data_IF_300281624359
#
_entry.id   IF_300281624359
#
_cell.length_a   1.000
_cell.length_b   1.000
_cell.length_c   1.000
_cell.angle_alpha   90.00
_cell.angle_beta   90.00
_cell.angle_gamma   90.00
#
_symmetry.space_group_name_H-M   'P 1'
#
loop_
_entity.id
_entity.type
_entity.pdbx_description
1 polymer ?
#
# COMPACT_ATOMS: atom_id res chain seq x y z
N UNK A 1 -25.93 7.09 -24.01
CA UNK A 1 -27.80 6.90 -23.28
C UNK A 1 -27.26 7.12 -21.60
N UNK A 2 -27.84 7.87 -21.26
CA UNK A 2 -27.94 7.74 -19.55
C UNK A 2 -28.74 6.39 -18.94
N UNK A 3 -28.12 5.59 -18.65
CA UNK A 3 -28.93 4.16 -17.72
C UNK A 3 -28.93 4.29 -16.19
N UNK A 4 -30.45 4.63 -15.77
CA UNK A 4 -30.37 4.53 -14.44
C UNK A 4 -30.17 3.68 -13.52
N UNK A 5 -29.72 3.64 -12.30
CA UNK A 5 -29.77 2.73 -11.30
C UNK A 5 -30.67 1.77 -11.26
N UNK A 6 -32.06 2.50 -11.29
CA UNK A 6 -33.29 1.81 -11.09
C UNK A 6 -33.91 0.52 -12.40
N UNK A 7 -33.36 1.22 -13.43
CA UNK A 7 -33.56 0.09 -14.60
C UNK A 7 -32.69 -0.70 -14.81
N UNK A 8 -31.11 -0.69 -14.52
CA UNK A 8 -29.88 -1.77 -13.90
C UNK A 8 -31.01 -2.76 -13.17
N UNK A 9 -31.17 -2.25 -11.92
CA UNK A 9 -31.31 -3.26 -10.67
C UNK A 9 -32.79 -3.79 -11.19
N UNK A 10 -33.67 -3.67 -12.10
CA UNK A 10 -35.14 -3.99 -12.37
C UNK A 10 -34.36 -5.69 -13.35
N UNK A 11 -33.75 -4.79 -14.44
CA UNK A 11 -33.15 -5.69 -15.50
C UNK A 11 -32.43 -7.38 -14.62
N UNK A 12 -32.00 -6.60 -13.88
CA UNK A 12 -30.77 -7.54 -13.68
C UNK A 12 -31.44 -8.37 -12.38
N UNK A 13 -32.51 -7.68 -11.83
CA UNK A 13 -33.43 -7.91 -10.62
C UNK A 13 -32.39 -8.31 -9.10
N UNK A 14 -31.98 -7.29 -8.95
CA UNK A 14 -31.00 -6.61 -7.93
C UNK A 14 -32.11 -5.43 -7.09
N UNK A 15 -31.63 -5.19 -5.49
CA UNK A 15 -31.74 -4.31 -5.40
C UNK A 15 -31.13 -2.74 -5.64
N UNK A 16 -32.17 -1.98 -5.43
CA UNK A 16 -31.38 -0.55 -6.03
C UNK A 16 -30.29 -0.25 -5.20
N UNK A 17 -30.46 -0.41 -3.66
CA UNK A 17 -29.07 -0.62 -3.17
C UNK A 17 -28.07 -1.34 -3.22
N UNK A 18 -28.20 -2.58 -4.18
CA UNK A 18 -27.28 -3.59 -4.44
C UNK A 18 -26.86 -2.91 -5.82
N UNK A 19 -27.10 -1.75 -6.19
CA UNK A 19 -26.48 -1.43 -7.65
C UNK A 19 -25.78 -0.17 -7.07
N UNK A 20 -26.33 0.49 -6.16
CA UNK A 20 -26.03 1.80 -5.99
C UNK A 20 -24.15 1.47 -5.08
N UNK A 21 -24.10 0.37 -4.48
CA UNK A 21 -22.85 0.01 -4.00
C UNK A 21 -21.98 -0.32 -4.80
N UNK A 22 -22.46 -1.03 -6.30
CA UNK A 22 -22.01 -1.54 -7.06
C UNK A 22 -20.99 -0.22 -7.49
N UNK A 23 -22.33 0.88 -8.31
CA UNK A 23 -21.64 1.42 -9.06
C UNK A 23 -20.58 2.63 -8.11
N UNK A 24 -21.02 3.09 -7.11
CA UNK A 24 -19.90 3.73 -5.99
C UNK A 24 -19.08 3.06 -5.56
N UNK A 25 -18.35 1.42 -6.20
CA UNK A 25 -17.24 0.85 -5.43
C UNK A 25 -17.17 0.65 -4.28
N UNK A 26 -18.48 0.69 -3.56
CA UNK A 26 -18.44 0.00 -1.96
C UNK A 26 -18.41 -1.19 -1.54
N UNK A 27 -17.89 -1.67 -0.63
CA UNK A 27 -17.87 -3.25 -0.10
C UNK A 27 -19.56 -3.34 0.24
N UNK A 28 -19.74 -5.01 0.50
CA UNK A 28 -20.75 -5.22 0.72
C UNK A 28 -21.75 -6.06 -0.56
N UNK A 29 -21.17 -6.27 -2.00
CA UNK A 29 -21.96 -6.92 -2.68
C UNK A 29 -20.12 -7.74 -3.63
N UNK A 30 -20.98 -9.02 -3.45
CA UNK A 30 -20.02 -10.12 -4.59
C UNK A 30 -19.49 -10.06 -5.73
N UNK A 31 -18.12 -10.12 -5.83
CA UNK A 31 -17.65 -9.72 -7.21
C UNK A 31 -18.77 -10.15 -8.51
N UNK A 32 -18.68 -11.38 -8.11
CA UNK A 32 -20.22 -12.22 -9.14
C UNK A 32 -21.18 -10.85 -9.67
N UNK A 33 -21.81 -10.68 -8.33
CA UNK A 33 -22.99 -9.43 -8.87
C UNK A 33 -22.41 -8.38 -9.37
N UNK A 34 -21.07 -7.99 -9.08
CA UNK A 34 -20.87 -6.33 -9.49
C UNK A 34 -20.39 -6.68 -10.80
N UNK A 35 -19.51 -7.76 -11.25
CA UNK A 35 -19.46 -7.95 -12.93
C UNK A 35 -20.60 -7.89 -13.93
N UNK A 36 -21.47 -8.98 -13.18
CA UNK A 36 -22.87 -9.09 -13.83
C UNK A 36 -23.85 -7.09 -13.75
N UNK A 37 -23.46 -6.56 -13.09
CA UNK A 37 -23.95 -4.95 -13.49
C UNK A 37 -23.24 -4.41 -14.27
N UNK A 38 -21.96 -4.81 -14.14
CA UNK A 38 -21.00 -3.61 -15.27
C UNK A 38 -21.08 -4.15 -16.96
N UNK A 39 -20.98 -6.26 -17.08
CA UNK A 39 -21.63 -6.40 -18.21
C UNK A 39 -23.02 -5.97 -18.67
N UNK A 40 -23.82 -5.86 -17.91
CA UNK A 40 -25.40 -5.37 -18.49
C UNK A 40 -25.49 -3.84 -18.89
N UNK A 41 -24.01 -3.14 -18.13
CA UNK A 41 -24.16 -1.41 -18.60
C UNK A 41 -23.05 -1.41 -19.82
N UNK A 42 -22.18 -2.45 -19.76
CA UNK A 42 -21.73 -2.50 -21.35
C UNK A 42 -22.74 -2.59 -22.48
N UNK A 43 -23.24 -3.89 -22.35
CA UNK A 43 -24.35 -4.27 -23.36
C UNK A 43 -25.31 -3.13 -23.46
N UNK A 44 -26.20 -2.92 -22.87
CA UNK A 44 -26.71 -1.60 -23.11
C UNK A 44 -26.48 -0.29 -23.46
N UNK A 45 -25.22 0.57 -23.08
CA UNK A 45 -24.38 1.81 -23.78
C UNK A 45 -23.66 1.50 -24.43
N UNK A 46 -22.68 0.69 -24.84
CA UNK A 46 -21.93 -0.25 -25.90
C UNK A 46 -20.98 1.02 -25.75
N UNK A 47 -20.27 1.51 -24.15
CA UNK A 47 -19.48 1.78 -23.83
C UNK A 47 -18.58 0.61 -22.95
N UNK A 48 -17.05 0.57 -23.62
CA UNK A 48 -16.09 -0.58 -22.93
C UNK A 48 -16.02 0.34 -21.26
N UNK A 49 -16.30 -0.57 -20.63
CA UNK A 49 -16.10 -0.68 -19.00
C UNK A 49 -14.80 -0.11 -18.82
N UNK A 50 -14.46 1.38 -18.14
CA UNK A 50 -13.68 2.47 -18.29
C UNK A 50 -13.28 1.58 -17.39
N UNK A 51 -13.43 1.38 -15.80
CA UNK A 51 -12.86 0.86 -15.02
C UNK A 51 -11.97 -0.18 -15.08
N UNK A 52 -12.12 -1.16 -15.75
CA UNK A 52 -11.31 -2.13 -16.42
C UNK A 52 -9.94 -2.13 -17.10
N UNK A 53 -10.23 -1.19 -18.35
CA UNK A 53 -9.64 -0.42 -18.64
C UNK A 53 -8.41 0.50 -17.76
N UNK A 54 -8.93 1.00 -16.68
CA UNK A 54 -7.75 2.03 -15.68
C UNK A 54 -7.50 1.06 -14.67
N UNK A 55 -8.16 -0.14 -14.55
CA UNK A 55 -7.41 -0.92 -13.45
C UNK A 55 -6.60 -1.66 -14.17
N UNK A 56 -6.73 -2.56 -15.50
CA UNK A 56 -5.11 -2.87 -16.42
C UNK A 56 -4.89 -2.28 -16.46
N UNK A 57 -4.76 -0.92 -16.86
CA UNK A 57 -3.79 -0.03 -17.62
C UNK A 57 -2.86 0.52 -16.03
N UNK A 58 -3.69 0.71 -15.32
CA UNK A 58 -3.28 0.94 -13.76
C UNK A 58 -2.09 -0.44 -12.91
N UNK A 59 -2.56 -1.65 -13.49
CA UNK A 59 -1.64 -3.16 -13.34
C UNK A 59 -0.96 -3.44 -13.81
N UNK A 60 -1.44 -2.63 -15.36
CA UNK A 60 0.10 -2.61 -16.63
C UNK A 60 1.24 -1.55 -15.98
N UNK A 61 0.67 -0.60 -15.85
CA UNK A 61 1.75 0.73 -15.55
C UNK A 61 2.67 0.09 -14.34
N UNK A 62 1.42 -0.58 -13.11
CA UNK A 62 2.02 -0.78 -11.87
C UNK A 62 3.54 -1.97 -12.50
N UNK A 63 3.09 -2.96 -13.06
CA UNK A 63 4.12 -3.80 -13.66
C UNK A 63 5.36 -3.08 -14.15
N UNK A 64 5.56 -1.90 -14.72
CA UNK A 64 6.38 -0.95 -15.31
C UNK A 64 7.35 -0.15 -14.50
N UNK A 65 6.55 0.10 -13.06
CA UNK A 65 7.26 1.26 -12.54
C UNK A 65 7.63 0.97 -11.63
N UNK A 66 9.43 1.61 -10.99
CA UNK A 66 9.93 1.12 -10.50
C UNK A 66 9.27 1.94 -8.69
N UNK A 67 9.65 0.84 -7.77
CA UNK A 67 8.75 0.94 -6.59
C UNK A 67 10.16 1.15 -5.28
N UNK A 68 9.56 1.95 -4.96
CA UNK A 68 10.11 2.54 -3.49
C UNK A 68 9.20 1.51 -2.67
N UNK A 69 10.22 0.25 -2.20
CA UNK A 69 9.04 -0.40 -0.82
C UNK A 69 9.64 0.52 0.63
N UNK A 70 8.09 0.98 1.07
CA UNK A 70 8.51 1.11 2.68
C UNK A 70 7.83 0.34 3.75
N UNK A 71 8.83 -0.04 4.24
CA UNK A 71 8.25 -1.50 5.04
C UNK A 71 8.38 -1.35 6.43
N UNK A 72 7.27 -1.30 6.98
CA UNK A 72 6.85 -1.17 8.48
C UNK A 72 6.95 -2.14 9.55
N UNK A 73 8.50 -2.34 10.11
CA UNK A 73 8.62 -3.44 11.21
C UNK A 73 8.26 -3.17 12.16
N UNK A 74 7.11 -3.87 13.20
CA UNK A 74 6.55 -3.84 14.40
C UNK A 74 6.75 -4.80 15.04
N UNK A 75 7.47 -4.71 15.92
CA UNK A 75 7.09 -6.18 17.28
C UNK A 75 5.43 -6.33 17.39
N UNK A 76 4.65 -5.61 17.84
CA UNK A 76 3.19 -5.97 18.34
C UNK A 76 2.08 -5.66 17.00
N UNK A 77 2.32 -5.27 15.81
CA UNK A 77 1.52 -4.82 14.57
C UNK A 77 0.59 -3.70 15.41
N UNK A 78 0.85 -3.33 16.10
CA UNK A 78 0.29 -1.84 16.68
C UNK A 78 -0.43 -0.82 15.68
N UNK A 79 0.65 -0.89 14.65
CA UNK A 79 -0.17 0.00 13.52
C UNK A 79 -1.71 -1.02 13.28
N UNK A 80 -1.64 -1.90 13.47
CA UNK A 80 -2.77 -2.41 12.54
C UNK A 80 -4.02 -2.19 13.78
N UNK A 81 -3.79 -2.62 14.92
CA UNK A 81 -5.23 -2.23 16.00
C UNK A 81 -5.34 -0.95 16.26
N UNK A 82 -4.70 0.11 15.80
CA UNK A 82 -5.05 1.52 16.06
C UNK A 82 -4.80 2.10 15.35
N UNK A 83 -5.73 2.26 13.71
CA UNK A 83 -5.74 3.04 13.01
C UNK A 83 -6.07 4.63 13.46
N UNK A 84 -6.08 5.12 14.48
CA UNK A 84 -6.34 5.88 15.27
C UNK A 84 -4.91 6.98 15.68
N UNK A 85 -3.80 6.03 15.62
CA UNK A 85 -2.90 6.25 15.74
C UNK A 85 -2.10 7.35 14.48
N UNK A 86 -1.95 8.71 14.94
CA UNK A 86 -1.20 9.64 13.59
C UNK A 86 0.50 9.07 13.52
N UNK A 87 0.60 8.06 13.00
CA UNK A 87 1.94 7.52 12.52
C UNK A 87 2.52 7.94 11.34
N UNK A 88 2.94 8.72 11.40
CA UNK A 88 3.73 9.49 10.51
C UNK A 88 3.05 10.32 9.07
N UNK A 89 1.57 10.49 9.20
CA UNK A 89 1.15 10.67 7.91
C UNK A 89 2.22 11.72 7.02
N UNK A 90 2.72 12.75 7.56
CA UNK A 90 3.25 13.53 7.10
C UNK A 90 4.86 13.07 6.30
N UNK A 91 5.54 11.92 6.97
CA UNK A 91 6.82 11.10 5.97
C UNK A 91 6.49 10.31 5.08
N UNK A 92 4.98 9.84 5.33
CA UNK A 92 4.83 8.83 4.32
C UNK A 92 4.17 9.27 3.19
N UNK A 93 3.38 10.98 3.56
CA UNK A 93 2.82 11.66 2.19
C UNK A 93 4.33 12.08 1.54
N UNK A 94 5.34 12.71 2.13
CA UNK A 94 6.74 13.21 1.43
C UNK A 94 7.71 11.75 0.66
N UNK A 95 7.56 10.89 1.60
CA UNK A 95 8.18 9.83 0.29
C UNK A 95 6.85 9.69 -1.02
N UNK A 96 6.23 9.81 -0.59
CA UNK A 96 5.11 9.06 -2.13
C UNK A 96 5.40 10.45 -2.92
N UNK A 97 5.38 11.76 -2.27
CA UNK A 97 5.41 12.93 -3.80
C UNK A 97 7.07 12.70 -4.32
N UNK A 98 8.17 12.77 -3.34
CA UNK A 98 9.26 12.70 -4.09
C UNK A 98 9.55 11.54 -4.48
N UNK A 99 8.88 9.83 -4.42
CA UNK A 99 8.77 9.01 -5.41
C UNK A 99 7.75 9.13 -6.88
N UNK A 100 7.13 9.58 -6.38
CA UNK A 100 6.69 10.52 -8.05
C UNK A 100 6.85 11.18 -8.70
N UNK A 101 7.93 11.92 -8.35
CA UNK A 101 8.95 13.33 -9.10
C UNK A 101 9.90 12.26 -9.24
N UNK A 102 10.05 11.13 -8.84
CA UNK A 102 11.37 10.68 -9.19
C UNK A 102 10.87 9.24 -10.49
N UNK A 103 9.31 9.29 -10.99
CA UNK A 103 8.78 8.28 -11.85
C UNK A 103 8.76 7.01 -10.72
N UNK A 104 8.60 6.79 -9.48
CA UNK A 104 8.64 5.89 -9.06
C UNK A 104 7.38 5.97 -8.35
N UNK A 105 6.81 4.75 -7.58
CA UNK A 105 5.41 4.54 -6.90
C UNK A 105 5.81 3.89 -5.71
N UNK A 106 5.08 4.34 -4.23
CA UNK A 106 5.50 4.17 -2.99
C UNK A 106 4.88 2.92 -2.69
N UNK A 107 4.80 1.72 -2.10
CA UNK A 107 4.08 0.13 -1.81
C UNK A 107 4.79 0.49 -0.62
N UNK A 108 3.81 0.23 0.58
CA UNK A 108 3.74 0.30 1.83
C UNK A 108 3.04 -1.39 2.64
N UNK A 109 4.50 -2.04 3.34
CA UNK A 109 4.02 -3.28 3.71
C UNK A 109 4.43 -3.79 5.11
N UNK A 110 3.44 -3.41 6.03
CA UNK A 110 3.62 -4.16 7.39
C UNK A 110 4.08 -5.34 7.66
N UNK A 111 4.77 -5.43 8.60
CA UNK A 111 5.48 -7.02 9.17
C UNK A 111 5.39 -6.61 10.74
N UNK A 112 5.30 -8.06 11.24
CA UNK A 112 6.15 -8.19 12.88
C UNK A 112 7.63 -8.89 12.85
N UNK A 113 7.96 -8.06 13.21
CA UNK A 113 9.89 -8.62 13.42
C UNK A 113 9.95 -9.41 14.33
N UNK A 114 8.59 -10.16 15.20
CA UNK A 114 8.77 -11.33 16.22
C UNK A 114 8.36 -12.63 15.14
N UNK A 115 7.46 -12.63 14.01
CA UNK A 115 7.25 -13.37 13.31
C UNK A 115 8.02 -13.66 11.85
N UNK A 116 8.31 -14.56 12.30
CA UNK A 116 9.53 -15.24 10.91
C UNK A 116 9.03 -15.28 9.23
N UNK A 117 7.85 -15.80 9.61
CA UNK A 117 7.22 -16.17 8.36
C UNK A 117 6.78 -14.57 7.75
N UNK A 118 6.30 -13.56 8.53
CA UNK A 118 6.43 -11.81 8.05
C UNK A 118 7.77 -11.41 7.72
N UNK A 119 8.78 -11.82 8.66
CA UNK A 119 9.82 -11.17 8.00
C UNK A 119 10.51 -12.16 6.43
N UNK A 120 10.61 -13.24 6.72
CA UNK A 120 10.63 -14.14 4.84
C UNK A 120 9.92 -13.44 3.97
N UNK A 121 8.44 -13.00 4.30
CA UNK A 121 7.50 -12.43 3.10
C UNK A 121 8.17 -11.12 2.66
N UNK A 122 8.49 -10.03 3.94
CA UNK A 122 8.93 -8.69 3.52
C UNK A 122 10.19 -9.11 2.55
N UNK A 123 11.26 -9.75 3.18
CA UNK A 123 12.63 -9.61 2.47
C UNK A 123 12.21 -10.23 0.75
N UNK A 124 11.38 -10.90 0.61
CA UNK A 124 11.50 -11.80 -0.58
C UNK A 124 10.73 -10.81 -1.30
N UNK A 125 9.45 -9.95 -0.84
CA UNK A 125 8.90 -8.82 -1.37
C UNK A 125 9.89 -7.55 -1.86
N UNK A 126 10.53 -7.33 -0.51
CA UNK A 126 11.53 -6.30 -1.52
C UNK A 126 12.60 -6.61 -2.06
N UNK A 127 12.83 -7.88 -2.39
CA UNK A 127 13.95 -8.52 -3.69
C UNK A 127 13.10 -8.52 -5.25
N UNK A 128 12.06 -8.21 -5.17
CA UNK A 128 11.42 -8.41 -6.26
C UNK A 128 11.69 -7.52 -7.44
N UNK A 129 11.69 -7.73 -8.73
CA UNK A 129 12.72 -6.55 -9.92
C UNK A 129 12.14 -5.21 -10.26
N UNK A 130 11.18 -5.44 -9.99
CA UNK A 130 10.11 -4.13 -10.04
C UNK A 130 10.58 -2.91 -8.87
N UNK A 131 11.20 -3.58 -7.97
CA UNK A 131 11.73 -2.94 -7.00
C UNK A 131 12.63 -1.49 -6.73
N UNK A 132 13.16 -0.57 -7.24
CA UNK A 132 13.86 0.46 -6.80
C UNK A 132 14.88 0.60 -5.54
N UNK A 133 13.97 0.33 -4.70
CA UNK A 133 15.02 0.78 -3.31
C UNK A 133 13.82 0.42 -2.29
N UNK A 134 14.00 0.34 -0.94
CA UNK A 134 13.62 0.33 0.18
C UNK A 134 13.70 1.33 1.42
N UNK A 135 12.45 1.64 1.72
CA UNK A 135 12.85 2.36 3.22
C UNK A 135 12.20 1.17 4.76
N UNK A 136 13.19 1.16 4.88
CA UNK A 136 12.87 0.28 6.58
C UNK A 136 12.32 1.21 7.65
N UNK A 137 11.20 1.41 7.98
CA UNK A 137 10.80 2.09 9.34
C UNK A 137 11.12 0.94 10.29
N UNK A 138 11.91 1.33 11.28
CA UNK A 138 12.40 0.43 12.41
C UNK A 138 12.28 0.91 13.48
N UNK A 139 11.39 2.02 14.09
CA UNK A 139 11.37 2.64 15.34
C UNK A 139 11.48 2.02 16.63
N UNK A 140 10.77 0.50 16.49
CA UNK A 140 11.16 -0.18 17.58
C UNK A 140 11.81 -1.67 17.78
N UNK A 141 12.61 -1.20 16.13
CA UNK A 141 13.25 -2.39 15.99
C UNK A 141 14.69 -2.73 16.82
N UNK A 142 14.78 -4.00 17.18
CA UNK A 142 16.09 -4.29 18.51
C UNK A 142 17.53 -4.69 17.04
N UNK A 143 18.86 -4.61 17.67
CA UNK A 143 19.53 -4.86 16.33
C UNK A 143 19.88 -6.44 16.80
N UNK A 144 19.44 -7.12 17.65
CA UNK A 144 19.21 -8.58 17.17
C UNK A 144 18.21 -8.92 16.39
N UNK A 145 17.37 -8.39 15.95
CA UNK A 145 16.21 -8.37 15.05
C UNK A 145 16.21 -8.08 13.54
N UNK A 146 17.31 -7.17 13.30
CA UNK A 146 17.92 -6.72 12.17
C UNK A 146 18.43 -7.96 10.81
N UNK A 147 19.36 -9.24 11.56
CA UNK A 147 20.03 -9.49 10.55
C UNK A 147 18.91 -10.25 9.20
N UNK A 148 18.13 -11.15 9.83
CA UNK A 148 17.26 -11.12 8.44
C UNK A 148 17.27 -9.90 6.93
N UNK A 149 17.03 -8.96 7.63
CA UNK A 149 16.72 -8.16 6.69
C UNK A 149 18.03 -7.58 5.92
N UNK A 150 19.24 -7.90 6.08
CA UNK A 150 20.39 -8.08 5.54
C UNK A 150 20.17 -9.12 4.31
N UNK A 151 19.45 -9.64 3.86
CA UNK A 151 18.79 -10.24 2.98
C UNK A 151 18.47 -9.65 1.88
N UNK A 152 17.90 -8.58 2.02
CA UNK A 152 17.40 -7.35 0.83
C UNK A 152 18.96 -6.65 0.01
N UNK A 153 18.44 -7.09 -0.83
CA UNK A 153 19.80 -6.56 -2.16
C UNK A 153 19.42 -5.67 -2.80
N UNK A 154 18.07 -4.83 -2.46
CA UNK A 154 18.64 -3.47 -3.14
C UNK A 154 19.12 -2.55 -2.19
N UNK A 155 19.06 -1.25 -2.99
CA UNK A 155 19.18 0.18 -2.23
C UNK A 155 18.55 0.30 -1.10
N UNK A 156 19.04 0.09 0.61
CA UNK A 156 17.90 0.22 1.83
C UNK A 156 18.61 1.86 2.82
N UNK A 157 17.35 1.96 3.13
CA UNK A 157 17.47 3.44 3.76
C UNK A 157 16.69 2.80 5.05
N UNK A 158 17.59 2.90 6.61
CA UNK A 158 16.71 2.64 7.53
C UNK A 158 16.54 3.88 8.26
N UNK A 159 14.91 4.06 8.03
CA UNK A 159 14.63 5.02 8.96
C UNK A 159 13.88 4.72 10.53
N UNK A 160 14.11 6.18 11.09
CA UNK A 160 13.80 5.91 12.54
C UNK A 160 14.85 5.38 13.39
N UNK A 161 15.80 4.73 13.15
CA UNK A 161 16.68 3.73 14.19
C UNK A 161 18.28 4.14 13.49
N UNK A 162 18.68 3.63 14.25
CA UNK A 162 20.26 3.44 14.13
C UNK A 162 20.70 1.99 14.53
N UNK A 163 20.68 1.44 13.11
CA UNK A 163 20.85 -0.17 13.63
C UNK A 163 22.62 -0.62 12.82
N UNK A 164 23.35 0.51 12.96
CA UNK A 164 24.73 0.36 12.84
C UNK A 164 25.44 0.87 11.27
N UNK A 165 27.05 1.05 10.72
CA UNK A 165 27.44 1.85 10.03
C UNK A 165 27.15 1.50 8.71
N UNK A 166 26.68 0.02 8.67
CA UNK A 166 26.46 -0.25 7.30
C UNK A 166 25.72 -0.02 6.44
N UNK A 167 24.52 0.66 7.34
CA UNK A 167 23.28 1.54 6.19
C UNK A 167 23.32 2.83 6.38
N UNK A 168 22.61 3.18 5.51
CA UNK A 168 22.72 4.94 5.67
C UNK A 168 21.01 4.89 6.80
N UNK A 169 21.32 5.35 7.42
CA UNK A 169 20.69 6.24 8.43
C UNK A 169 19.66 7.13 8.67
N UNK A 170 18.46 7.58 9.29
CA UNK A 170 17.71 8.73 8.81
C UNK A 170 16.99 8.58 10.60
N UNK A 171 17.70 9.48 11.43
CA UNK A 171 16.93 9.49 12.89
C UNK A 171 16.16 10.93 13.19
N UNK A 172 15.47 10.84 14.19
CA UNK A 172 14.36 11.50 14.10
C UNK A 172 15.52 12.21 15.27
N UNK A 173 15.83 13.83 15.59
CA UNK A 173 16.49 13.99 16.66
C UNK A 173 15.04 14.49 17.80
N UNK A 174 15.10 13.96 18.61
CA UNK A 174 14.55 14.62 20.04
C UNK A 174 15.40 15.47 20.75
N UNK A 175 15.15 16.55 20.42
CA UNK A 175 15.86 17.78 21.14
C UNK A 175 15.35 18.10 22.84
N UNK A 176 16.34 16.92 23.59
CA UNK A 176 16.26 16.93 24.99
C UNK A 176 16.18 18.41 25.12
N UNK A 177 15.52 19.37 26.18
CA UNK A 177 15.59 20.91 26.68
C UNK A 177 16.34 20.66 28.12
N UNK A 178 16.91 19.56 28.31
CA UNK A 178 17.23 19.11 29.74
C UNK A 178 19.04 18.93 29.90
N UNK A 179 19.65 19.79 28.56
CA UNK A 179 20.79 20.06 28.70
C UNK A 179 21.34 21.54 28.34
N UNK A 180 20.96 22.69 28.50
CA UNK A 180 21.82 23.51 29.15
C UNK A 180 21.30 23.90 30.74
N UNK A 181 22.32 24.33 30.82
CA UNK A 181 22.64 24.26 32.68
C UNK A 181 23.98 25.16 32.30
#
# INVERSE_FOLDING_TARGET
MKIKAADIARNLNLSKATVSLVLNNKPGVSEKTRRKVFDYIEEVTGEPEKQKEEKDKQNQELENKNIIKVLYIDNHLRFLKNFELDVCPDSLTIFEQEARRMGCIVSVTYASSTKKEDVERVVREANEENVAGVILYATEMQPDQFPPFRAIRKPMVIYDNDLGNEYHCVTSVEWRESEIV
#
